data_IF_775504134591
#
_entry.id   IF_775504134591
#
_cell.length_a   1.000
_cell.length_b   1.000
_cell.length_c   1.000
_cell.angle_alpha   90.00
_cell.angle_beta   90.00
_cell.angle_gamma   90.00
#
_symmetry.space_group_name_H-M   'P 1'
#
loop_
_entity.id
_entity.type
_entity.pdbx_description
1 polymer ?
#
# COMPACT_ATOMS: atom_id res chain seq x y z
N UNK A 1 -49.72 -5.41 -16.04
CA UNK A 1 -48.00 -5.55 -15.50
C UNK A 1 -47.69 -4.46 -15.10
N UNK A 2 -46.40 -4.28 -14.18
CA UNK A 2 -45.84 -3.14 -13.85
C UNK A 2 -45.87 -2.01 -13.89
N UNK A 3 -46.14 -1.79 -15.61
CA UNK A 3 -46.06 -0.36 -16.46
C UNK A 3 -47.35 -0.12 -16.22
N UNK A 4 -48.46 -0.61 -16.12
CA UNK A 4 -49.99 -0.40 -16.31
C UNK A 4 -50.22 0.43 -15.05
N UNK A 5 -49.33 0.31 -14.02
CA UNK A 5 -49.67 0.96 -12.62
C UNK A 5 -48.96 2.64 -12.35
N UNK A 6 -48.48 2.67 -13.47
CA UNK A 6 -48.04 4.46 -13.49
C UNK A 6 -49.66 4.78 -14.07
N UNK A 7 -50.01 4.40 -14.65
CA UNK A 7 -51.55 4.70 -15.30
C UNK A 7 -52.58 5.11 -13.89
N UNK A 8 -52.26 4.56 -13.19
CA UNK A 8 -53.32 4.84 -12.10
C UNK A 8 -53.46 5.74 -11.58
N UNK A 9 -54.60 6.24 -11.16
CA UNK A 9 -54.99 7.18 -10.76
C UNK A 9 -55.08 7.45 -9.11
N UNK A 10 -55.03 6.30 -7.73
CA UNK A 10 -55.13 6.86 -7.23
C UNK A 10 -53.06 6.65 -6.49
N UNK A 11 -52.41 7.77 -5.95
CA UNK A 11 -51.23 8.22 -5.60
C UNK A 11 -50.39 7.23 -5.06
N UNK A 12 -50.52 6.51 -4.37
CA UNK A 12 -50.20 5.05 -3.58
C UNK A 12 -49.48 4.24 -4.96
N UNK A 13 -50.58 3.70 -5.14
CA UNK A 13 -50.36 2.69 -6.78
C UNK A 13 -49.13 3.55 -7.69
N UNK A 14 -49.75 4.62 -7.90
CA UNK A 14 -48.47 5.54 -8.78
C UNK A 14 -47.16 5.22 -8.24
N UNK A 15 -46.48 5.48 -6.97
CA UNK A 15 -45.88 5.97 -6.49
C UNK A 15 -45.27 4.36 -6.32
N UNK A 16 -45.74 3.11 -6.42
CA UNK A 16 -45.00 1.87 -6.06
C UNK A 16 -45.29 1.54 -7.66
N UNK A 17 -45.87 1.98 -9.16
CA UNK A 17 -45.08 1.80 -10.28
C UNK A 17 -44.32 2.10 -10.87
N UNK A 18 -43.98 3.62 -9.92
CA UNK A 18 -42.20 4.69 -10.48
C UNK A 18 -41.28 3.62 -9.72
N UNK A 19 -41.56 3.46 -8.67
CA UNK A 19 -40.51 2.79 -7.51
C UNK A 19 -40.34 1.23 -8.51
N UNK A 20 -40.84 0.75 -8.85
CA UNK A 20 -40.76 -0.36 -9.22
C UNK A 20 -40.27 -0.31 -10.45
N UNK A 21 -40.40 0.72 -11.58
CA UNK A 21 -39.34 0.29 -12.79
C UNK A 21 -38.26 0.56 -12.51
N UNK A 22 -37.84 2.11 -11.56
CA UNK A 22 -36.64 2.51 -11.41
C UNK A 22 -35.70 1.54 -10.58
N UNK A 23 -36.43 0.35 -9.40
CA UNK A 23 -36.06 -0.67 -9.31
C UNK A 23 -35.45 -1.55 -10.27
N UNK A 24 -36.66 -1.97 -11.74
CA UNK A 24 -36.04 -3.41 -12.71
C UNK A 24 -34.79 -2.17 -13.57
N UNK A 25 -35.01 -0.45 -13.82
CA UNK A 25 -34.01 -0.26 -14.81
C UNK A 25 -32.61 -0.73 -13.75
N UNK A 26 -32.78 -0.29 -11.96
CA UNK A 26 -31.06 -0.38 -11.56
C UNK A 26 -30.74 -1.68 -11.68
N UNK A 27 -31.31 -3.04 -11.55
CA UNK A 27 -31.13 -4.27 -11.97
C UNK A 27 -30.64 -4.03 -13.10
N UNK A 28 -31.25 -4.16 -14.06
CA UNK A 28 -30.59 -4.57 -15.21
C UNK A 28 -29.46 -3.90 -15.68
N UNK A 29 -29.25 -2.16 -15.28
CA UNK A 29 -27.72 -1.63 -15.72
C UNK A 29 -26.99 -2.66 -14.81
N UNK A 30 -27.25 -2.85 -13.70
CA UNK A 30 -26.20 -3.79 -12.66
C UNK A 30 -25.81 -5.15 -13.34
N UNK A 31 -26.81 -5.51 -14.21
CA UNK A 31 -26.46 -7.01 -14.33
C UNK A 31 -25.92 -7.25 -15.64
N UNK A 32 -26.59 -6.18 -16.20
CA UNK A 32 -26.10 -6.11 -17.59
C UNK A 32 -24.38 -5.25 -18.28
N UNK A 33 -24.38 -4.40 -17.36
CA UNK A 33 -23.15 -3.39 -17.58
C UNK A 33 -22.29 -3.40 -16.15
N UNK A 34 -22.74 -2.99 -15.09
CA UNK A 34 -21.80 -3.01 -13.88
C UNK A 34 -20.93 -4.48 -13.56
N UNK A 35 -22.24 -4.93 -13.15
CA UNK A 35 -21.43 -6.86 -13.07
C UNK A 35 -20.18 -7.21 -14.37
N UNK A 36 -20.43 -7.34 -15.53
CA UNK A 36 -19.60 -8.05 -16.58
C UNK A 36 -18.59 -7.18 -16.61
N UNK A 37 -18.61 -5.56 -16.83
CA UNK A 37 -17.61 -5.05 -16.54
C UNK A 37 -16.42 -5.10 -15.19
N UNK A 38 -17.25 -5.24 -13.83
CA UNK A 38 -16.69 -5.45 -12.80
C UNK A 38 -15.76 -6.68 -13.03
N UNK A 39 -16.61 -8.12 -13.42
CA UNK A 39 -15.75 -9.39 -13.65
C UNK A 39 -14.91 -8.81 -14.28
N UNK A 40 -14.90 -8.26 -15.97
CA UNK A 40 -14.13 -8.33 -16.83
C UNK A 40 -12.31 -7.68 -16.19
N UNK A 41 -12.86 -6.47 -15.41
CA UNK A 41 -11.76 -6.40 -14.75
C UNK A 41 -10.75 -6.39 -14.00
N UNK A 42 -11.35 -7.09 -12.54
CA UNK A 42 -10.83 -7.67 -11.42
C UNK A 42 -10.75 -9.34 -11.53
N UNK A 43 -11.51 -10.32 -12.52
CA UNK A 43 -11.20 -11.32 -12.76
C UNK A 43 -10.52 -11.82 -13.70
N UNK A 44 -11.51 -11.41 -14.91
CA UNK A 44 -10.73 -12.27 -16.47
C UNK A 44 -9.29 -11.27 -17.01
N UNK A 45 -9.58 -9.96 -16.66
CA UNK A 45 -7.72 -9.10 -17.16
C UNK A 45 -6.61 -10.18 -16.57
N UNK A 46 -6.54 -9.83 -15.18
CA UNK A 46 -5.75 -10.62 -14.18
C UNK A 46 -5.78 -11.95 -14.47
N UNK A 47 -6.34 -12.56 -14.64
CA UNK A 47 -6.81 -14.02 -14.85
C UNK A 47 -5.47 -14.34 -15.90
N UNK A 48 -6.04 -13.37 -17.24
CA UNK A 48 -5.14 -13.58 -18.51
C UNK A 48 -4.07 -13.47 -18.50
N UNK A 49 -3.65 -12.59 -17.81
CA UNK A 49 -1.86 -11.84 -17.15
C UNK A 49 -1.32 -13.39 -16.21
N UNK A 50 -1.89 -14.34 -16.03
CA UNK A 50 -1.46 -15.41 -15.09
C UNK A 50 -1.37 -14.64 -13.42
N UNK A 51 -2.25 -13.75 -13.33
CA UNK A 51 -2.35 -13.81 -12.01
C UNK A 51 -3.74 -13.50 -11.37
N UNK A 52 -4.72 -14.22 -11.42
CA UNK A 52 -5.82 -13.94 -10.88
C UNK A 52 -5.71 -13.70 -9.88
N UNK A 53 -6.94 -12.42 -9.68
CA UNK A 53 -7.83 -11.66 -8.64
C UNK A 53 -8.54 -12.70 -7.83
N UNK A 54 -7.66 -13.26 -6.51
CA UNK A 54 -8.58 -14.11 -5.58
C UNK A 54 -8.86 -12.96 -4.38
N UNK A 55 -9.69 -13.37 -4.01
CA UNK A 55 -10.01 -13.05 -2.28
C UNK A 55 -9.06 -12.94 -1.56
N UNK A 56 -7.84 -14.23 -1.07
CA UNK A 56 -7.08 -14.38 -0.98
C UNK A 56 -6.18 -13.47 -0.99
N UNK A 57 -5.45 -13.33 -2.23
CA UNK A 57 -5.25 -12.57 -2.45
C UNK A 57 -5.52 -10.84 -2.47
N UNK A 58 -6.67 -10.26 -2.08
CA UNK A 58 -6.91 -9.09 -1.95
C UNK A 58 -6.72 -8.93 -0.24
N UNK A 59 -7.13 -10.05 1.02
CA UNK A 59 -7.02 -10.43 2.16
C UNK A 59 -5.30 -9.98 3.03
N UNK A 60 -4.60 -10.57 1.57
CA UNK A 60 -2.87 -11.07 2.02
C UNK A 60 -2.34 -9.37 1.30
N UNK A 61 -3.00 -8.50 0.76
CA UNK A 61 -2.74 -7.28 -0.16
C UNK A 61 -3.25 -5.99 1.45
N UNK A 62 -4.01 -6.34 1.83
CA UNK A 62 -4.37 -5.96 3.21
C UNK A 62 -3.51 -5.94 4.52
N UNK A 63 -3.33 -7.33 4.35
CA UNK A 63 -2.54 -7.13 5.75
C UNK A 63 -1.40 -6.90 5.68
N UNK A 64 -0.58 -6.75 4.31
CA UNK A 64 0.56 -6.05 4.39
C UNK A 64 0.60 -4.54 4.11
N UNK A 65 -0.30 -3.92 3.60
CA UNK A 65 -0.43 -2.25 4.15
C UNK A 65 -0.58 -2.07 5.55
N UNK A 66 -1.73 -2.82 6.24
CA UNK A 66 -2.15 -2.77 7.76
C UNK A 66 -1.10 -3.37 8.25
N UNK A 67 0.46 -4.13 7.92
CA UNK A 67 1.53 -4.12 8.49
C UNK A 67 2.32 -3.20 8.57
N UNK A 68 2.46 -2.52 7.22
CA UNK A 68 3.11 -1.08 7.14
C UNK A 68 2.92 -0.48 7.92
N UNK A 69 1.65 0.12 7.79
CA UNK A 69 1.13 1.39 8.56
C UNK A 69 1.52 1.27 9.98
N UNK A 70 1.17 0.20 10.73
CA UNK A 70 1.43 -0.22 12.00
C UNK A 70 3.11 0.08 11.99
N UNK A 71 3.89 -0.41 11.70
CA UNK A 71 5.03 -0.13 11.39
C UNK A 71 5.48 1.11 11.35
N UNK A 72 5.16 2.08 10.29
CA UNK A 72 5.24 3.19 10.39
C UNK A 72 4.98 4.07 11.76
N UNK A 73 3.80 3.74 12.31
CA UNK A 73 3.09 4.74 13.88
C UNK A 73 4.39 3.78 14.64
N UNK A 74 4.78 2.91 14.66
CA UNK A 74 5.47 2.29 15.78
C UNK A 74 6.66 3.25 15.85
N UNK A 75 7.24 2.81 14.69
CA UNK A 75 8.47 3.89 14.27
C UNK A 75 8.56 5.49 14.73
N UNK A 76 7.88 6.08 14.24
CA UNK A 76 7.11 7.03 14.75
C UNK A 76 7.04 7.78 16.06
N UNK A 77 6.42 7.03 16.49
CA UNK A 77 5.95 7.08 18.30
C UNK A 77 7.37 6.33 18.93
N UNK A 78 8.10 5.23 18.51
CA UNK A 78 9.50 5.68 18.89
C UNK A 78 10.42 6.51 18.64
N UNK A 79 10.43 7.08 17.60
CA UNK A 79 11.41 8.41 17.23
C UNK A 79 10.97 9.16 18.44
N UNK A 80 9.39 9.92 18.16
CA UNK A 80 8.71 10.75 18.97
C UNK A 80 9.28 10.84 20.46
N UNK A 81 9.56 9.40 21.16
CA UNK A 81 9.95 8.99 22.55
C UNK A 81 11.67 9.22 22.44
N UNK A 82 12.52 8.46 21.48
CA UNK A 82 13.74 9.08 21.85
C UNK A 82 14.32 10.34 21.52
N UNK A 83 13.34 11.36 21.00
CA UNK A 83 13.54 13.14 20.73
C UNK A 83 13.80 13.75 22.38
N UNK A 84 12.88 12.89 23.23
CA UNK A 84 12.90 13.49 24.16
C UNK A 84 13.65 12.79 25.64
N UNK A 85 14.48 12.04 24.77
CA UNK A 85 15.64 11.26 25.64
C UNK A 85 17.15 12.31 25.51
N UNK A 86 18.00 12.10 26.75
CA UNK A 86 18.83 13.61 26.75
C UNK A 86 19.68 12.54 26.35
N UNK A 87 19.99 12.22 25.01
CA UNK A 87 20.71 11.18 24.32
C UNK A 87 21.92 11.87 23.15
N UNK A 88 23.02 11.76 22.56
CA UNK A 88 23.15 12.17 21.29
C UNK A 88 22.36 12.29 20.39
N UNK A 89 22.51 12.80 19.42
CA UNK A 89 21.90 13.07 18.07
C UNK A 89 22.31 11.86 16.95
N UNK A 90 23.36 11.57 16.65
CA UNK A 90 23.75 10.57 16.41
C UNK A 90 23.89 9.13 16.99
N UNK A 91 23.35 8.66 18.32
CA UNK A 91 22.79 7.52 18.43
C UNK A 91 21.35 7.40 18.71
N UNK A 92 21.13 8.78 18.74
CA UNK A 92 19.34 8.45 18.23
C UNK A 92 19.19 7.85 16.69
N UNK A 93 19.90 8.76 15.92
CA UNK A 93 19.69 8.52 14.61
C UNK A 93 20.32 6.95 14.41
N UNK A 94 21.49 6.03 14.47
CA UNK A 94 21.95 4.97 15.00
C UNK A 94 20.69 3.94 14.96
N UNK A 95 19.75 4.15 16.36
CA UNK A 95 19.04 3.38 17.13
C UNK A 95 17.98 3.15 16.08
N UNK A 96 17.32 4.17 15.22
CA UNK A 96 15.84 4.33 14.81
C UNK A 96 16.88 3.99 13.67
N UNK A 97 17.42 4.20 13.05
CA UNK A 97 17.76 3.15 11.30
C UNK A 97 17.86 1.95 11.85
N UNK A 98 18.58 1.64 12.56
CA UNK A 98 18.93 0.11 13.32
C UNK A 98 16.97 -0.60 13.37
N UNK A 99 15.97 0.35 14.02
CA UNK A 99 15.15 -0.31 14.38
C UNK A 99 14.23 -0.21 13.01
N UNK A 100 13.87 1.04 12.23
CA UNK A 100 13.77 0.92 10.95
C UNK A 100 14.10 -0.21 9.69
N UNK A 101 15.10 -0.76 9.62
CA UNK A 101 15.74 -1.41 9.10
C UNK A 101 15.57 -3.38 9.58
N UNK A 102 15.49 -3.05 11.29
CA UNK A 102 14.76 -4.30 11.52
C UNK A 102 13.42 -4.77 10.87
N UNK A 103 12.87 -3.91 11.75
CA UNK A 103 11.19 -3.67 10.83
C UNK A 103 11.33 -4.15 9.57
N UNK A 104 12.01 -3.59 8.43
CA UNK A 104 11.74 -3.76 7.16
C UNK A 104 12.42 -4.98 6.88
N UNK A 105 13.77 -5.87 7.59
CA UNK A 105 13.72 -7.24 7.31
C UNK A 105 12.82 -8.20 7.35
N UNK A 106 12.52 -7.72 9.11
CA UNK A 106 10.98 -9.04 9.44
C UNK A 106 10.01 -8.78 8.10
N UNK A 107 9.46 -7.78 7.68
CA UNK A 107 8.61 -7.00 6.80
C UNK A 107 8.73 -7.80 5.61
N UNK A 108 10.02 -7.55 4.99
CA UNK A 108 10.63 -8.60 4.00
C UNK A 108 10.83 -9.74 3.58
N UNK A 109 11.24 -10.48 5.02
CA UNK A 109 10.55 -11.72 5.04
C UNK A 109 9.71 -12.18 4.76
N UNK A 110 8.61 -11.35 5.84
CA UNK A 110 6.62 -11.65 5.65
C UNK A 110 6.68 -11.78 4.24
N UNK A 111 6.91 -10.94 3.08
CA UNK A 111 7.05 -10.81 2.02
C UNK A 111 7.38 -12.17 1.47
N UNK A 112 8.10 -12.59 1.18
CA UNK A 112 9.00 -13.71 0.55
C UNK A 112 8.44 -15.34 0.92
N UNK A 113 8.02 -15.45 2.11
CA UNK A 113 6.96 -16.38 2.30
C UNK A 113 5.73 -15.95 1.18
N UNK A 114 5.42 -15.32 0.96
CA UNK A 114 4.15 -15.15 -0.21
C UNK A 114 5.09 -14.85 -1.78
N UNK A 115 6.39 -13.98 -2.41
CA UNK A 115 6.48 -14.10 -3.08
C UNK A 115 7.91 -14.71 -3.38
N UNK A 116 8.24 -15.39 -4.67
CA UNK A 116 9.27 -16.21 -4.74
C UNK A 116 10.67 -15.25 -4.96
N UNK A 117 11.82 -14.48 -4.00
CA UNK A 117 12.87 -13.98 -4.58
C UNK A 117 13.91 -14.67 -4.64
N UNK A 118 14.63 -13.82 -5.86
CA UNK A 118 16.20 -14.88 -5.99
C UNK A 118 17.09 -13.93 -5.25
N UNK A 119 18.12 -13.97 -4.78
CA UNK A 119 19.17 -13.59 -4.64
C UNK A 119 20.45 -13.99 -5.19
N UNK A 120 20.76 -12.91 -6.22
CA UNK A 120 22.28 -13.62 -6.51
C UNK A 120 23.22 -12.67 -5.70
N UNK A 121 24.45 -13.52 -5.24
CA UNK A 121 25.26 -12.79 -4.94
C UNK A 121 25.18 -12.41 -3.33
N UNK A 122 26.53 -11.78 -3.11
CA UNK A 122 26.42 -10.59 -1.54
C UNK A 122 27.23 -9.24 -1.84
N UNK A 123 26.55 -8.47 -1.31
CA UNK A 123 27.18 -6.90 -1.45
C UNK A 123 27.67 -6.61 0.22
N UNK A 124 29.33 -6.45 0.16
CA UNK A 124 29.94 -5.90 1.21
C UNK A 124 29.39 -4.57 1.17
N UNK A 125 28.90 -4.20 2.39
CA UNK A 125 28.20 -2.65 2.97
C UNK A 125 29.70 -2.03 3.60
N UNK A 126 30.94 -2.77 3.89
CA UNK A 126 32.21 -2.24 4.46
C UNK A 126 32.37 -1.33 3.84
N UNK A 127 32.13 -0.79 2.80
CA UNK A 127 33.28 0.00 1.45
C UNK A 127 32.16 1.46 1.40
N UNK A 128 32.78 2.23 1.21
CA UNK A 128 31.85 3.49 1.03
C UNK A 128 31.03 2.91 -0.54
N UNK A 129 30.11 3.20 -1.15
CA UNK A 129 29.74 3.02 -1.98
C UNK A 129 28.29 3.38 -2.66
N UNK A 130 27.86 3.66 -3.95
CA UNK A 130 26.85 3.73 -4.20
C UNK A 130 26.17 3.02 -5.45
N UNK A 131 25.04 2.67 -5.02
CA UNK A 131 23.90 1.56 -5.22
C UNK A 131 22.84 2.47 -6.17
N UNK A 132 22.93 2.11 -7.20
CA UNK A 132 21.75 2.00 -8.40
C UNK A 132 21.12 0.88 -8.17
N UNK A 133 19.58 0.88 -8.21
CA UNK A 133 18.37 -0.20 -8.80
C UNK A 133 17.81 0.29 -9.26
N UNK A 134 17.25 -0.35 -9.93
CA UNK A 134 15.91 0.14 -11.02
C UNK A 134 14.65 -0.30 -10.01
N UNK A 135 13.86 0.96 -10.34
CA UNK A 135 12.60 0.76 -8.88
C UNK A 135 11.82 1.28 -10.18
N UNK A 136 10.61 -0.11 -9.97
CA UNK A 136 9.54 -0.36 -10.33
C UNK A 136 8.30 -0.20 -9.47
N UNK A 137 8.22 -0.74 -8.41
CA UNK A 137 7.02 -0.75 -7.15
C UNK A 137 8.18 -0.30 -5.88
N UNK A 138 7.35 0.16 -4.85
CA UNK A 138 7.40 -0.03 -3.63
C UNK A 138 8.01 -0.99 -2.66
N UNK A 139 7.88 -2.33 -3.43
CA UNK A 139 8.77 -3.67 -2.62
C UNK A 139 10.05 -3.49 -3.15
N UNK A 140 10.59 -2.69 -4.10
CA UNK A 140 11.74 -2.16 -4.05
C UNK A 140 12.92 -1.72 -3.29
N UNK A 141 11.94 -0.79 -2.27
CA UNK A 141 12.53 0.03 -1.40
C UNK A 141 12.47 -0.56 -0.11
N UNK A 142 11.77 -1.55 0.24
CA UNK A 142 11.69 -2.15 1.25
C UNK A 142 12.56 -3.27 1.41
N UNK A 143 12.51 -4.08 0.18
CA UNK A 143 14.11 -4.86 -0.14
C UNK A 143 15.09 -4.01 -0.02
N UNK A 144 15.64 -3.01 -0.51
CA UNK A 144 16.67 -2.10 -0.46
C UNK A 144 16.71 -1.81 1.26
N UNK A 145 16.13 -1.26 1.95
CA UNK A 145 16.21 -0.86 3.45
C UNK A 145 16.36 -2.45 4.17
N UNK A 146 15.85 -3.26 3.86
CA UNK A 146 16.11 -4.78 4.33
C UNK A 146 17.79 -4.86 4.54
N UNK A 147 18.57 -4.41 3.64
CA UNK A 147 19.86 -4.95 3.25
C UNK A 147 20.93 -4.48 4.16
N UNK A 148 20.49 -3.43 4.84
CA UNK A 148 22.01 -2.99 5.42
C UNK A 148 21.13 -1.35 6.22
N UNK A 149 21.15 -1.40 7.69
CA UNK A 149 21.06 0.28 8.33
C UNK A 149 21.59 1.14 7.97
N UNK A 150 22.93 1.10 7.27
CA UNK A 150 23.86 1.92 6.71
C UNK A 150 23.78 2.52 5.61
N UNK A 151 22.72 1.85 4.84
CA UNK A 151 22.06 2.62 3.76
C UNK A 151 21.47 4.41 3.85
N UNK A 152 22.12 5.17 3.09
CA UNK A 152 20.77 6.50 3.05
C UNK A 152 20.78 6.34 1.62
N UNK A 153 19.14 6.79 1.55
CA UNK A 153 18.73 6.79 0.27
C UNK A 153 18.19 8.35 0.05
N UNK A 154 18.33 8.68 -1.20
CA UNK A 154 18.11 9.78 -1.91
C UNK A 154 16.42 10.06 -2.34
N UNK A 155 15.91 10.55 -2.49
CA UNK A 155 14.17 10.00 -2.43
C UNK A 155 13.66 11.79 -2.78
N UNK A 156 12.65 11.44 -3.19
CA UNK A 156 11.56 12.75 -3.48
C UNK A 156 10.71 13.56 -2.69
N UNK A 157 10.77 14.66 -2.82
CA UNK A 157 10.08 15.79 -1.70
C UNK A 157 8.72 14.74 -1.17
N UNK A 158 8.12 14.28 -2.21
CA UNK A 158 6.76 13.85 -1.48
C UNK A 158 6.93 12.92 -0.41
N UNK A 159 7.74 12.31 -0.67
CA UNK A 159 8.46 11.27 0.88
C UNK A 159 8.58 11.78 1.41
N UNK A 160 9.50 12.93 1.79
CA UNK A 160 9.68 13.81 2.84
C UNK A 160 8.70 14.60 3.49
N UNK A 161 7.83 14.88 2.46
CA UNK A 161 6.43 15.50 2.86
C UNK A 161 5.15 14.66 3.42
N UNK A 162 5.56 13.31 3.10
CA UNK A 162 4.65 11.98 3.51
C UNK A 162 4.29 11.86 5.14
N UNK A 163 3.22 12.69 5.91
CA UNK A 163 2.60 11.99 7.20
C UNK A 163 2.91 11.29 7.65
N UNK A 164 3.10 10.12 6.99
CA UNK A 164 3.28 8.19 7.30
C UNK A 164 4.95 8.31 8.17
N UNK A 165 5.93 8.89 7.07
CA UNK A 165 6.85 8.51 6.94
C UNK A 165 7.98 9.83 6.86
N UNK A 166 7.03 10.98 6.54
CA UNK A 166 8.19 12.16 6.31
C UNK A 166 9.22 12.94 7.72
N UNK A 167 8.84 12.18 8.61
CA UNK A 167 9.30 12.77 9.98
C UNK A 167 10.62 12.02 10.22
N UNK A 168 10.24 10.64 9.45
CA UNK A 168 11.48 9.65 10.06
C UNK A 168 12.42 9.16 8.96
N UNK A 169 11.92 9.89 7.60
CA UNK A 169 12.96 9.86 6.35
C UNK A 169 14.21 11.08 6.80
N UNK A 170 13.30 12.32 7.37
CA UNK A 170 14.16 13.09 7.35
C UNK A 170 15.10 12.94 8.60
N UNK A 171 14.67 12.49 9.78
CA UNK A 171 15.82 12.43 11.13
C UNK A 171 16.49 11.34 10.94
N UNK A 172 16.23 9.92 9.70
CA UNK A 172 17.14 9.13 9.26
C UNK A 172 18.14 10.11 8.54
N UNK A 173 17.97 11.29 8.02
CA UNK A 173 19.34 12.04 7.61
C UNK A 173 19.02 11.36 5.81
N UNK A 174 17.79 10.98 5.29
CA UNK A 174 17.92 10.71 3.61
C UNK A 174 17.82 12.04 2.83
N UNK A 175 18.12 11.90 1.91
CA UNK A 175 18.64 12.92 1.27
C UNK A 175 17.55 13.58 0.07
N UNK A 176 17.13 14.76 -0.07
CA UNK A 176 15.86 15.10 -0.71
C UNK A 176 16.91 15.61 -2.58
N UNK A 177 15.83 14.72 -3.36
CA UNK A 177 16.47 14.82 -4.31
C UNK A 177 16.37 16.02 -5.39
N UNK A 178 15.07 16.65 -4.73
CA UNK A 178 15.02 17.90 -5.25
C UNK A 178 15.59 19.94 -4.51
N UNK A 179 16.70 19.43 -3.82
CA UNK A 179 17.22 20.40 -3.18
C UNK A 179 18.78 20.15 -3.87
#
# INVERSE_FOLDING_TARGET
>A
GLGAQIFAQHPAVHSIGLLSIFGMIAVIVTSYIVQPVLFRLFISAPAKKGSPFTVLSLLRSMMFYITFIIGCIVSNTLLMLLIIMPISKRTKQRFIRTFVWLFMKLFYKFICTVFKFIRIGTVDFSRPSVIIANHVSFIDIIAMMALSPRLIFVTKTWVTSSPLFGCLVKYCGFYNADD
#
